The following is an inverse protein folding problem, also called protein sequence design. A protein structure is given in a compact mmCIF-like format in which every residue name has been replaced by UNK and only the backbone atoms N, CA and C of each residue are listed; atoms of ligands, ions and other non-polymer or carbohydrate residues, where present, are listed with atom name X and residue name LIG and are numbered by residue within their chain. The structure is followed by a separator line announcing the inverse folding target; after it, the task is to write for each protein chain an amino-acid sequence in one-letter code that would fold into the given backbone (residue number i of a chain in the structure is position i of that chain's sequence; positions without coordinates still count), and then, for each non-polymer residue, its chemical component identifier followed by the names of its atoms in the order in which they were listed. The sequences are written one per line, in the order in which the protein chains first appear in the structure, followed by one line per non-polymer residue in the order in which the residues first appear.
data_IF_670350974463
#
_entry.id   IF_670350974463
#
_cell.length_a   1.000
_cell.length_b   1.000
_cell.length_c   1.000
_cell.angle_alpha   90.00
_cell.angle_beta   90.00
_cell.angle_gamma   90.00
#
_symmetry.space_group_name_H-M   'P 1'
#
loop_
_entity.id
_entity.type
_entity.pdbx_description
1 polymer ?
#
# COMPACT_ATOMS: atom_id res chain seq x y z
N UNK A 1 16.82 -28.92 -5.71
CA UNK A 1 16.14 -27.36 -4.83
C UNK A 1 17.10 -26.71 -6.35
N UNK A 2 16.46 -25.83 -7.10
CA UNK A 2 16.99 -25.01 -8.02
C UNK A 2 17.82 -23.98 -7.94
N UNK A 3 18.66 -23.89 -9.23
CA UNK A 3 19.70 -22.86 -8.96
C UNK A 3 19.34 -21.64 -9.41
N UNK A 4 20.47 -20.75 -9.01
CA UNK A 4 20.01 -19.36 -9.17
C UNK A 4 19.76 -19.30 -11.07
N UNK A 5 20.79 -20.07 -12.21
CA UNK A 5 20.10 -20.43 -13.14
C UNK A 5 19.31 -20.97 -13.92
N UNK A 6 18.84 -21.90 -13.13
CA UNK A 6 17.55 -22.45 -13.52
C UNK A 6 15.94 -21.47 -13.34
N UNK A 7 16.63 -20.73 -11.89
CA UNK A 7 15.49 -20.02 -12.17
C UNK A 7 15.58 -18.35 -12.86
N UNK A 8 16.36 -17.75 -13.33
CA UNK A 8 17.09 -17.11 -13.94
C UNK A 8 16.15 -17.65 -15.40
N UNK A 9 16.33 -18.80 -15.54
CA UNK A 9 16.39 -19.00 -17.21
C UNK A 9 14.62 -19.41 -17.52
N UNK A 10 14.07 -20.24 -16.22
CA UNK A 10 12.63 -20.18 -15.98
C UNK A 10 11.81 -18.88 -16.18
N UNK A 11 12.25 -17.36 -15.26
CA UNK A 11 11.65 -16.12 -15.29
C UNK A 11 11.86 -15.76 -16.99
N UNK A 12 12.87 -15.86 -17.43
CA UNK A 12 13.59 -15.42 -18.76
C UNK A 12 12.27 -16.37 -19.86
N UNK A 13 12.29 -17.28 -19.80
CA UNK A 13 11.30 -18.17 -20.47
C UNK A 13 9.87 -18.02 -20.15
N UNK A 14 9.12 -17.76 -19.13
CA UNK A 14 8.23 -16.97 -18.73
C UNK A 14 7.50 -15.32 -19.27
N UNK A 15 8.79 -14.27 -19.86
CA UNK A 15 8.70 -13.66 -20.18
C UNK A 15 8.73 -13.99 -21.73
N UNK A 16 8.76 -14.89 -22.14
CA UNK A 16 9.09 -14.94 -23.28
C UNK A 16 10.03 -14.12 -24.38
N UNK A 17 11.12 -13.93 -23.35
CA UNK A 17 12.44 -13.57 -24.01
C UNK A 17 13.27 -13.97 -24.35
N UNK A 18 14.25 -13.81 -25.61
CA UNK A 18 15.59 -14.76 -25.96
C UNK A 18 16.72 -14.24 -24.78
N UNK A 19 17.85 -15.13 -24.69
CA UNK A 19 19.16 -14.26 -23.94
C UNK A 19 19.24 -12.98 -24.29
N UNK A 20 19.74 -12.49 -25.46
CA UNK A 20 20.11 -11.90 -25.87
C UNK A 20 18.93 -10.18 -26.24
N UNK A 21 18.10 -10.43 -25.71
CA UNK A 21 16.89 -9.56 -25.41
C UNK A 21 16.50 -9.44 -24.09
N UNK A 22 16.84 -10.25 -22.98
CA UNK A 22 17.04 -9.79 -21.62
C UNK A 22 18.06 -9.10 -21.43
N UNK A 23 19.49 -9.57 -22.46
CA UNK A 23 20.60 -8.79 -21.95
C UNK A 23 20.54 -7.20 -22.30
N UNK A 24 19.98 -6.85 -23.48
CA UNK A 24 19.35 -5.60 -23.82
C UNK A 24 18.93 -5.01 -22.75
N UNK A 25 17.73 -5.43 -22.34
CA UNK A 25 17.07 -4.69 -21.57
C UNK A 25 17.87 -4.40 -20.47
N UNK A 26 18.31 -5.15 -19.48
CA UNK A 26 19.41 -4.69 -18.31
C UNK A 26 20.68 -4.47 -18.78
N UNK A 27 21.31 -3.98 -19.92
CA UNK A 27 22.36 -3.13 -20.02
C UNK A 27 23.24 -4.02 -19.76
N UNK A 28 23.45 -5.63 -20.35
CA UNK A 28 24.28 -6.54 -20.32
C UNK A 28 24.76 -7.41 -21.07
N UNK A 29 26.01 -7.92 -21.48
CA UNK A 29 26.34 -8.78 -22.31
C UNK A 29 25.37 -10.24 -22.46
N UNK A 30 24.93 -10.06 -23.76
CA UNK A 30 24.57 -11.74 -24.09
C UNK A 30 25.53 -13.15 -22.81
N UNK A 31 26.25 -12.81 -23.35
CA UNK A 31 27.04 -14.07 -22.33
C UNK A 31 27.38 -14.16 -21.54
N UNK A 32 27.36 -12.72 -20.52
CA UNK A 32 27.41 -12.44 -19.14
C UNK A 32 25.78 -13.11 -18.70
N UNK A 33 24.36 -12.91 -19.20
CA UNK A 33 23.13 -13.89 -19.27
C UNK A 33 23.46 -15.24 -19.53
N UNK A 34 23.86 -15.63 -20.55
CA UNK A 34 24.06 -16.89 -20.54
C UNK A 34 25.34 -17.82 -19.05
N UNK A 35 26.09 -17.12 -18.57
CA UNK A 35 26.76 -17.45 -18.24
C UNK A 35 26.44 -17.79 -16.50
N UNK A 36 25.08 -16.27 -16.39
CA UNK A 36 24.78 -16.82 -15.09
C UNK A 36 23.89 -18.47 -15.39
N UNK A 37 23.20 -18.37 -16.03
CA UNK A 37 21.97 -18.69 -16.69
C UNK A 37 22.14 -21.07 -16.21
N UNK A 38 23.92 -20.79 -16.94
CA UNK A 38 24.64 -21.73 -16.59
C UNK A 38 25.29 -22.07 -15.30
N UNK A 39 24.59 -21.21 -14.00
CA UNK A 39 25.94 -20.93 -13.06
C UNK A 39 27.14 -21.44 -13.55
N UNK A 40 27.83 -20.22 -14.21
CA UNK A 40 29.34 -20.74 -14.44
C UNK A 40 30.01 -19.08 -14.05
N UNK A 41 29.22 -18.28 -13.98
CA UNK A 41 29.46 -16.67 -13.25
C UNK A 41 28.42 -16.61 -12.37
N UNK A 42 28.30 -15.80 -11.27
CA UNK A 42 27.72 -15.34 -9.96
C UNK A 42 27.43 -13.51 -10.63
N UNK A 43 26.40 -13.26 -10.17
CA UNK A 43 26.46 -11.41 -10.45
C UNK A 43 26.07 -10.93 -8.62
N UNK A 44 26.81 -9.53 -8.88
CA UNK A 44 27.30 -8.96 -7.76
C UNK A 44 25.86 -8.78 -7.47
N UNK A 45 25.91 -8.04 -5.97
CA UNK A 45 24.42 -7.75 -5.34
C UNK A 45 23.75 -6.47 -6.34
N UNK A 46 24.63 -5.82 -7.34
CA UNK A 46 23.55 -4.82 -8.03
C UNK A 46 23.22 -5.22 -9.01
N UNK A 47 23.69 -6.35 -9.73
CA UNK A 47 23.22 -6.91 -10.76
C UNK A 47 22.19 -7.91 -10.47
N UNK A 48 22.48 -8.88 -8.96
CA UNK A 48 20.78 -9.58 -8.38
C UNK A 48 19.73 -8.43 -8.49
N UNK A 49 19.93 -7.43 -7.36
CA UNK A 49 18.56 -6.25 -7.37
C UNK A 49 18.44 -6.38 -8.81
N UNK A 50 18.89 -5.70 -9.96
CA UNK A 50 18.56 -5.11 -11.23
C UNK A 50 17.68 -6.54 -11.55
N UNK A 51 17.91 -7.60 -11.39
CA UNK A 51 17.29 -8.98 -12.20
C UNK A 51 16.47 -8.73 -11.18
N UNK A 52 16.24 -8.51 -9.79
CA UNK A 52 14.79 -9.25 -8.81
C UNK A 52 13.70 -7.61 -9.44
N UNK A 53 14.65 -6.66 -9.73
CA UNK A 53 13.80 -5.34 -9.91
C UNK A 53 13.09 -6.03 -11.10
N UNK A 54 13.64 -6.38 -12.09
CA UNK A 54 13.21 -6.45 -13.50
C UNK A 54 12.31 -7.63 -13.42
N UNK A 55 12.08 -8.84 -13.27
CA UNK A 55 11.26 -9.56 -12.97
C UNK A 55 10.72 -9.38 -11.50
N UNK A 56 10.37 -8.77 -10.88
CA UNK A 56 9.66 -8.44 -9.42
C UNK A 56 9.16 -9.36 -8.67
N UNK A 57 10.52 -9.93 -8.50
CA UNK A 57 10.85 -10.99 -7.72
C UNK A 57 11.89 -10.81 -6.54
N UNK A 58 11.45 -11.25 -5.45
CA UNK A 58 12.63 -11.33 -4.26
C UNK A 58 14.33 -11.81 -4.42
N UNK A 59 14.96 -11.14 -4.08
CA UNK A 59 16.81 -11.50 -4.22
C UNK A 59 16.57 -12.65 -3.36
N UNK A 60 16.08 -13.26 -2.55
CA UNK A 60 15.58 -14.56 -1.70
C UNK A 60 15.23 -15.64 -2.91
N UNK A 61 13.99 -15.23 -3.19
CA UNK A 61 13.45 -15.92 -4.40
C UNK A 61 14.88 -16.59 -5.39
N UNK A 62 15.20 -15.45 -5.85
CA UNK A 62 16.71 -15.86 -7.29
C UNK A 62 17.81 -17.24 -6.55
N UNK A 63 18.07 -16.27 -5.32
CA UNK A 63 18.96 -17.33 -4.84
C UNK A 63 18.30 -18.60 -4.37
N UNK A 64 17.12 -18.99 -4.27
CA UNK A 64 16.80 -20.42 -3.86
C UNK A 64 16.41 -20.45 -2.28
N UNK A 65 16.16 -19.37 -1.53
CA UNK A 65 16.14 -19.28 -0.15
C UNK A 65 14.94 -19.61 0.08
N UNK A 66 14.02 -19.16 -0.77
CA UNK A 66 12.23 -19.64 -0.87
C UNK A 66 11.24 -19.52 -2.31
N UNK A 67 10.69 -20.40 -2.18
CA UNK A 67 9.80 -21.07 -3.60
C UNK A 67 9.04 -20.05 -3.71
N UNK A 68 9.16 -19.11 -2.98
CA UNK A 68 7.80 -17.96 -3.11
C UNK A 68 8.42 -16.63 -4.15
N UNK A 69 8.17 -16.01 -5.33
CA UNK A 69 8.45 -15.43 -6.08
C UNK A 69 8.78 -14.17 -5.49
N UNK A 70 7.24 -13.50 -4.84
CA UNK A 70 7.14 -12.36 -4.04
C UNK A 70 7.78 -12.61 -2.53
N UNK A 71 8.64 -11.32 -1.98
CA UNK A 71 8.82 -10.92 -0.73
C UNK A 71 7.93 -11.73 0.08
N UNK A 72 8.66 -12.56 1.09
CA UNK A 72 7.54 -12.83 2.08
C UNK A 72 7.12 -11.45 2.58
N UNK A 73 5.90 -11.75 2.60
CA UNK A 73 4.90 -10.02 3.28
C UNK A 73 5.00 -10.71 4.94
N UNK A 74 6.21 -10.21 5.72
CA UNK A 74 5.73 -10.65 6.75
C UNK A 74 4.62 -9.88 7.54
N UNK A 75 3.82 -10.76 7.18
CA UNK A 75 2.19 -10.79 7.83
C UNK A 75 2.62 -10.18 9.37
N UNK A 76 2.36 -8.68 9.50
CA UNK A 76 2.59 -8.34 11.11
C UNK A 76 1.30 -9.29 11.81
N UNK A 77 2.08 -10.33 12.76
CA UNK A 77 1.70 -11.49 13.44
C UNK A 77 -0.08 -10.69 14.63
N UNK A 78 0.55 -9.17 14.69
CA UNK A 78 -0.86 -8.19 15.35
C UNK A 78 -1.66 -7.85 14.30
N UNK A 79 -2.91 -8.24 14.48
CA UNK A 79 -3.80 -7.82 14.20
C UNK A 79 -4.26 -6.26 13.32
N UNK A 80 -3.76 -5.69 15.03
CA UNK A 80 -3.91 -3.87 15.04
C UNK A 80 -2.70 -3.60 13.75
N UNK A 81 -2.25 -3.87 13.58
CA UNK A 81 -1.32 -3.06 12.20
C UNK A 81 -1.59 -3.50 10.27
N UNK A 82 -2.64 -4.58 10.44
CA UNK A 82 -3.06 -4.95 9.63
C UNK A 82 -4.77 -4.61 9.10
N UNK A 83 -5.18 -3.48 10.03
CA UNK A 83 -6.35 -2.14 10.03
C UNK A 83 -5.27 -1.15 9.69
N UNK A 84 -4.65 -0.63 10.05
CA UNK A 84 -3.57 0.38 9.84
C UNK A 84 -3.26 0.61 8.29
N UNK A 85 -2.78 -0.82 7.60
CA UNK A 85 -1.91 -0.78 6.72
C UNK A 85 -2.94 -0.33 5.59
N UNK A 86 -3.98 -1.76 5.82
CA UNK A 86 -5.21 -1.60 4.84
C UNK A 86 -5.50 -0.62 4.26
N UNK A 87 -5.99 0.25 5.50
CA UNK A 87 -6.45 1.84 5.43
C UNK A 87 -5.45 2.58 4.66
N UNK A 88 -4.42 2.97 4.60
CA UNK A 88 -3.49 3.96 3.85
C UNK A 88 -3.30 3.71 2.45
N UNK A 89 -3.65 2.06 1.83
CA UNK A 89 -3.72 1.85 0.49
C UNK A 89 -5.26 2.49 -0.32
N UNK A 90 -6.11 2.47 0.34
CA UNK A 90 -7.52 2.45 -0.25
C UNK A 90 -7.19 4.08 -0.75
N UNK A 91 -7.83 4.54 -1.81
CA UNK A 91 -8.01 5.66 -2.80
C UNK A 91 -8.50 6.81 -1.53
N UNK A 92 -9.40 6.30 -0.78
CA UNK A 92 -9.97 7.08 0.76
C UNK A 92 -9.21 7.64 1.56
N UNK A 93 -7.94 6.40 2.07
CA UNK A 93 -7.58 6.98 3.40
C UNK A 93 -6.27 8.36 3.04
N UNK A 94 -6.05 8.30 1.75
CA UNK A 94 -5.16 9.61 1.32
C UNK A 94 -5.74 10.90 0.94
N UNK A 95 -6.96 10.70 0.90
CA UNK A 95 -7.57 11.71 0.97
C UNK A 95 -8.02 12.23 2.21
N UNK A 96 -8.24 11.62 3.36
CA UNK A 96 -8.61 11.69 4.57
C UNK A 96 -7.71 12.67 5.34
N UNK A 97 -6.20 12.46 5.46
CA UNK A 97 -5.48 13.07 5.68
C UNK A 97 -4.85 14.34 4.67
N UNK A 98 -5.08 14.99 4.36
CA UNK A 98 -5.09 16.05 2.76
C UNK A 98 -6.54 16.59 3.22
N UNK A 99 -7.06 16.32 4.03
CA UNK A 99 -8.55 17.14 4.27
C UNK A 99 -8.30 18.58 5.10
N UNK A 100 -7.89 19.19 4.58
CA UNK A 100 -8.03 21.05 5.29
C UNK A 100 -8.68 20.97 6.48
N UNK A 101 -9.95 20.62 6.97
CA UNK A 101 -10.71 20.33 7.80
C UNK A 101 -10.59 19.86 8.94
N UNK A 102 -9.70 18.52 8.75
CA UNK A 102 -9.07 17.71 9.79
C UNK A 102 -7.53 18.11 10.14
N UNK A 103 -7.28 18.74 9.59
CA UNK A 103 -5.61 19.44 9.77
C UNK A 103 -5.31 19.25 11.13
N UNK A 104 -5.67 20.36 11.72
CA UNK A 104 -5.79 21.17 13.61
C UNK A 104 -5.96 19.56 14.38
N UNK A 105 -6.87 18.93 13.60
CA UNK A 105 -7.59 17.96 14.96
C UNK A 105 -6.22 17.14 14.63
N UNK A 106 -5.79 16.11 13.75
CA UNK A 106 -4.87 15.54 13.50
C UNK A 106 -3.61 16.20 13.93
N UNK A 107 -3.28 17.14 13.80
CA UNK A 107 -1.91 17.77 14.96
C UNK A 107 -2.07 17.78 16.68
N UNK A 108 -3.48 17.91 17.07
CA UNK A 108 -3.94 17.87 18.43
C UNK A 108 -3.82 16.08 18.29
N UNK A 109 -4.24 15.66 18.12
CA UNK A 109 -4.24 14.19 18.57
C UNK A 109 -3.09 13.36 18.66
N UNK A 110 -1.59 14.05 17.99
CA UNK A 110 -0.63 13.18 18.19
C UNK A 110 -0.28 13.54 19.56
N UNK A 111 -0.62 14.74 20.36
CA UNK A 111 -0.04 15.27 21.37
C UNK A 111 -0.95 14.15 22.74
N UNK A 112 -2.01 13.81 22.55
CA UNK A 112 -3.47 13.47 23.41
C UNK A 112 -2.33 12.12 24.06
N UNK A 113 -2.92 11.95 25.26
CA UNK A 113 -2.53 10.82 26.35
C UNK A 113 -3.64 9.26 25.76
N UNK A 114 -3.89 8.62 25.94
CA UNK A 114 -3.96 6.99 25.71
C UNK A 114 -5.99 7.50 26.29
N UNK A 115 -6.23 7.96 27.71
CA UNK A 115 -7.22 8.02 27.67
C UNK A 115 -8.03 9.08 27.19
N UNK A 116 -7.45 10.26 26.88
CA UNK A 116 -8.24 11.43 26.01
C UNK A 116 -8.42 11.16 25.04
N UNK A 117 -7.34 9.89 23.76
CA UNK A 117 -7.72 9.64 22.78
C UNK A 117 -9.24 8.64 22.81
N UNK A 118 -9.35 7.70 24.26
CA UNK A 118 -10.41 6.91 24.10
C UNK A 118 -11.52 7.77 23.84
N UNK A 119 -11.84 8.48 24.97
CA UNK A 119 -13.36 9.74 25.26
C UNK A 119 -13.12 10.32 23.76
N UNK A 120 -12.13 10.80 22.99
CA UNK A 120 -12.58 11.26 21.79
C UNK A 120 -13.27 10.62 20.98
N UNK A 121 -12.84 8.98 20.79
CA UNK A 121 -13.20 8.07 20.15
C UNK A 121 -14.46 8.01 20.35
N UNK A 122 -14.64 8.11 21.63
CA UNK A 122 -16.52 7.58 21.82
C UNK A 122 -17.19 9.27 21.64
N UNK A 123 -16.75 9.94 21.53
CA UNK A 123 -17.47 10.98 20.96
C UNK A 123 -17.65 11.16 19.33
N UNK A 124 -16.77 10.72 18.90
CA UNK A 124 -16.98 11.27 17.13
C UNK A 124 -17.44 9.50 16.95
N UNK A 125 -17.39 8.52 17.64
CA UNK A 125 -19.07 8.00 17.32
C UNK A 125 -19.90 8.13 17.63
N UNK A 126 -20.71 8.68 18.51
CA UNK A 126 -21.62 9.56 19.28
C UNK A 126 -22.13 10.27 18.00
N UNK A 127 -21.03 10.87 17.56
CA UNK A 127 -21.18 12.07 16.48
C UNK A 127 -21.66 11.33 14.90
N UNK A 128 -21.33 10.33 14.38
CA UNK A 128 -21.23 9.67 13.48
C UNK A 128 -23.03 9.46 13.64
N UNK A 129 -23.10 8.85 14.98
CA UNK A 129 -24.90 8.34 14.89
C UNK A 129 -25.75 9.25 14.51
N UNK A 130 -25.07 10.14 15.28
CA UNK A 130 -25.72 11.62 15.41
C UNK A 130 -26.29 11.76 13.53
N UNK A 131 -25.19 11.97 13.02
CA UNK A 131 -25.28 12.45 11.59
C UNK A 131 -25.69 11.04 10.70
N UNK A 132 -25.87 10.24 11.30
CA UNK A 132 -26.57 9.26 10.09
C UNK A 132 -27.98 9.05 10.50
N UNK A 133 -28.55 9.42 11.53
CA UNK A 133 -29.73 9.54 12.50
C UNK A 133 -30.20 11.09 11.96
N UNK A 134 -29.60 11.96 11.68
CA UNK A 134 -30.22 13.09 10.89
C UNK A 134 -30.29 12.87 9.55
N UNK A 135 -29.57 12.15 8.46
CA UNK A 135 -30.01 11.93 7.48
C UNK A 135 -30.85 10.67 6.96
N UNK A 136 -31.41 10.25 7.93
CA UNK A 136 -32.63 9.21 7.90
C UNK A 136 -33.81 10.03 8.05
N UNK A 137 -33.52 10.81 9.29
CA UNK A 137 -35.13 11.48 9.51
C UNK A 137 -35.07 12.59 8.23
N UNK A 138 -34.09 13.17 7.46
CA UNK A 138 -34.22 14.24 6.62
C UNK A 138 -34.68 13.48 5.16
N UNK A 139 -34.77 12.45 4.88
CA UNK A 139 -35.29 11.70 3.55
C UNK A 139 -36.75 11.13 4.31
N UNK A 140 -37.33 11.11 5.34
CA UNK A 140 -39.00 10.98 5.61
C UNK A 140 -39.39 11.98 4.94
N UNK A 141 -41.04 11.44 3.96
CA UNK A 141 -41.72 12.17 2.97
C UNK A 141 -42.76 12.94 4.28
N UNK A 142 -42.56 14.38 4.20
CA UNK A 142 -42.91 15.42 5.16
C UNK A 142 -42.57 16.29 6.09
N UNK A 143 -40.93 16.41 5.97
CA UNK A 143 -40.47 17.37 7.00
C UNK A 143 -40.94 18.79 6.33
N UNK A 144 -41.57 19.61 7.85
CA UNK A 144 -41.46 20.79 7.68
C UNK A 144 -40.91 22.03 7.19
N UNK A 145 -40.91 22.85 6.28
CA UNK A 145 -39.97 23.71 6.04
C UNK A 145 -39.27 24.55 7.11
N UNK A 146 -37.73 24.32 6.32
CA UNK A 146 -36.74 24.67 7.37
C UNK A 146 -37.25 26.43 7.17
N UNK A 147 -37.30 26.93 8.93
CA UNK A 147 -37.13 28.07 8.86
C UNK A 147 -36.50 29.43 7.88
N UNK A 148 -36.80 29.71 7.24
CA UNK A 148 -36.06 31.05 6.30
C UNK A 148 -35.35 31.96 7.61
N UNK A 149 -33.97 31.70 7.92
CA UNK A 149 -33.37 32.67 8.45
C UNK A 149 -33.33 34.21 7.87
N UNK A 150 -34.46 34.93 8.43
CA UNK A 150 -34.75 36.42 7.94
C UNK A 150 -33.43 36.88 8.28
N UNK A 151 -32.38 37.75 8.18
CA UNK A 151 -31.32 38.57 8.35
C UNK A 151 -32.09 39.92 8.89
N UNK A 152 -32.17 39.65 9.86
CA UNK A 152 -32.18 41.17 10.53
C UNK A 152 -30.85 42.18 10.48
N UNK A 153 -30.31 42.80 9.99
CA UNK A 153 -29.50 44.01 9.82
C UNK A 153 -30.63 44.94 9.70
N UNK A 154 -30.23 45.53 11.20
CA UNK A 154 -31.21 46.87 11.97
C UNK A 154 -30.22 46.97 13.15
N UNK A 155 -29.18 47.49 13.18
CA UNK A 155 -28.85 49.21 13.05
C UNK A 155 -27.59 49.32 14.07
#
# INVERSE_FOLDING_TARGET
MKTLGERLAALRKEKALTQAEMARRLNMGQSTIAMYERNKRSPDAETLQKLADFFKVSVDFLLGRVDSPHPISYEPQDEKQRKTTFFLQEPGGRTFLADPLFADLFKRLSELTPQEKAKLAQYWYQALQDIEKERVELCQPGAPDLPTLHNNDKK
#
